data_IF_839547366207
#
_entry.id   IF_839547366207
#
_cell.length_a   1.000
_cell.length_b   1.000
_cell.length_c   1.000
_cell.angle_alpha   90.00
_cell.angle_beta   90.00
_cell.angle_gamma   90.00
#
_symmetry.space_group_name_H-M   'P 1'
#
loop_
_entity.id
_entity.type
_entity.pdbx_description
1 polymer ?
#
# COMPACT_ATOMS: atom_id res chain seq x y z
N UNK A 1 -13.62 -6.83 6.37
CA UNK A 1 -12.40 -6.80 6.77
C UNK A 1 -10.72 -6.61 6.98
N UNK A 2 -9.75 -6.83 7.65
CA UNK A 2 -8.20 -6.26 6.89
C UNK A 2 -7.71 -7.07 6.27
N UNK A 3 -7.29 -6.40 5.17
CA UNK A 3 -6.37 -7.56 4.26
C UNK A 3 -4.72 -7.23 4.65
N UNK A 4 -3.81 -7.81 4.65
CA UNK A 4 -2.46 -7.10 4.82
C UNK A 4 -1.68 -7.28 3.23
N UNK A 5 -0.75 -6.23 2.87
CA UNK A 5 -0.09 -6.26 2.10
C UNK A 5 1.52 -5.99 2.51
N UNK A 6 2.21 -6.57 1.96
CA UNK A 6 3.36 -6.88 2.02
C UNK A 6 4.47 -7.11 1.18
N UNK A 7 4.39 -6.41 -0.31
CA UNK A 7 4.91 -6.03 -1.13
C UNK A 7 6.43 -4.99 -0.86
N UNK A 8 7.02 -5.36 -2.20
CA UNK A 8 7.90 -3.93 -2.45
C UNK A 8 7.06 -2.84 -3.44
N UNK A 9 8.11 -1.35 -3.59
CA UNK A 9 7.17 -0.85 -4.98
C UNK A 9 7.06 -1.73 -6.27
N UNK A 10 5.92 -1.97 -6.43
CA UNK A 10 5.85 -2.45 -8.07
C UNK A 10 4.29 -2.33 -7.90
N UNK A 11 4.23 -2.65 -9.57
CA UNK A 11 2.70 -2.43 -10.19
C UNK A 11 1.56 -3.36 -9.29
N UNK A 12 2.31 -5.10 -8.88
CA UNK A 12 1.61 -5.37 -7.81
C UNK A 12 0.97 -5.12 -6.78
N UNK A 13 1.70 -4.29 -5.82
CA UNK A 13 1.55 -3.33 -4.81
C UNK A 13 0.30 -2.62 -5.21
N UNK A 14 0.55 -1.80 -6.40
CA UNK A 14 -0.64 -0.65 -6.72
C UNK A 14 -2.01 -1.76 -6.59
N UNK A 15 -2.02 -2.44 -7.55
CA UNK A 15 -3.07 -3.12 -7.87
C UNK A 15 -4.10 -3.71 -6.61
N UNK A 16 -2.99 -4.39 -5.71
CA UNK A 16 -3.62 -4.77 -4.60
C UNK A 16 -4.41 -3.78 -3.35
N UNK A 17 -3.20 -2.69 -3.14
CA UNK A 17 -3.84 -1.83 -2.68
C UNK A 17 -5.30 -1.33 -2.96
N UNK A 18 -5.38 -0.95 -4.20
CA UNK A 18 -6.59 -0.33 -4.95
C UNK A 18 -7.70 -0.94 -4.59
N UNK A 19 -7.37 -2.59 -5.21
CA UNK A 19 -8.04 -3.63 -4.66
C UNK A 19 -8.31 -3.81 -3.71
N UNK A 20 -7.89 -3.85 -2.55
CA UNK A 20 -8.61 -4.11 -1.26
C UNK A 20 -9.04 -2.77 -1.03
N UNK A 21 -8.89 -1.82 -1.29
CA UNK A 21 -9.98 -0.44 -0.92
C UNK A 21 -11.36 -0.36 -1.97
N UNK A 22 -10.96 -0.68 -2.91
CA UNK A 22 -12.78 -0.97 -3.79
C UNK A 22 -13.32 -2.27 -3.26
N UNK A 23 -12.61 -3.37 -2.88
CA UNK A 23 -13.45 -4.46 -2.37
C UNK A 23 -14.11 -3.90 -0.92
N UNK A 24 -14.19 -2.59 -0.32
CA UNK A 24 -14.85 -2.26 0.80
C UNK A 24 -13.84 -2.70 2.31
N UNK A 25 -12.59 -3.35 1.74
CA UNK A 25 -11.87 -4.10 2.75
C UNK A 25 -10.97 -3.08 3.90
N UNK A 26 -10.46 -2.86 4.59
CA UNK A 26 -9.75 -2.45 5.49
C UNK A 26 -7.58 -2.54 5.20
N UNK A 27 -7.15 -1.70 4.07
CA UNK A 27 -5.86 -2.14 3.77
C UNK A 27 -4.98 -1.72 4.95
N UNK A 28 -3.84 -2.88 5.75
CA UNK A 28 -3.20 -2.80 6.09
C UNK A 28 -1.53 -3.05 5.26
N UNK A 29 -0.81 -1.83 5.69
CA UNK A 29 0.36 -1.73 4.83
C UNK A 29 1.59 -2.00 5.29
N UNK A 30 2.14 -3.33 4.85
CA UNK A 30 3.79 -3.68 5.90
C UNK A 30 4.68 -3.76 4.75
N UNK A 31 5.70 -2.54 5.63
CA UNK A 31 6.80 -2.22 5.16
C UNK A 31 7.84 -3.40 4.71
N UNK A 32 8.45 -3.99 3.78
CA UNK A 32 9.01 -5.00 3.52
C UNK A 32 10.56 -4.98 4.46
N UNK A 33 11.34 -4.11 4.76
CA UNK A 33 11.89 -3.84 5.58
C UNK A 33 11.73 -3.84 6.80
N UNK A 34 10.50 -4.45 7.72
CA UNK A 34 10.73 -4.72 8.94
C UNK A 34 10.96 -6.06 9.93
N UNK A 35 11.31 -5.81 10.82
CA UNK A 35 12.14 -7.16 11.80
C UNK A 35 10.84 -7.53 12.30
N UNK A 36 10.99 -9.06 11.99
CA UNK A 36 10.36 -10.64 12.41
C UNK A 36 9.37 -9.90 14.12
N UNK A 37 9.78 -9.25 15.27
CA UNK A 37 9.17 -9.32 16.20
C UNK A 37 8.10 -7.91 15.37
N UNK A 38 8.55 -7.04 14.94
CA UNK A 38 7.81 -6.20 14.63
C UNK A 38 6.73 -6.56 13.52
N UNK A 39 6.56 -7.14 12.66
CA UNK A 39 5.70 -7.95 11.61
C UNK A 39 4.82 -8.78 12.73
N UNK A 40 5.37 -9.90 13.63
CA UNK A 40 4.32 -10.65 14.76
C UNK A 40 3.43 -9.27 15.66
N UNK A 41 3.65 -8.15 15.80
CA UNK A 41 3.28 -7.41 16.63
C UNK A 41 2.32 -6.51 15.67
N UNK A 42 2.66 -6.00 14.32
CA UNK A 42 1.49 -5.84 13.66
C UNK A 42 0.51 -6.95 13.59
N UNK A 43 1.01 -7.82 12.78
CA UNK A 43 0.20 -8.57 12.78
C UNK A 43 -1.07 -9.54 13.57
N UNK A 44 -1.02 -9.07 15.08
CA UNK A 44 -1.38 -9.51 16.18
C UNK A 44 -2.33 -8.09 16.57
N UNK A 45 -2.06 -7.26 16.36
CA UNK A 45 -2.80 -5.99 16.25
C UNK A 45 -4.10 -5.74 15.25
N UNK A 46 -3.06 -6.23 13.88
CA UNK A 46 -4.23 -5.81 12.66
C UNK A 46 -5.30 -6.76 12.64
N UNK A 47 -4.71 -8.45 12.80
CA UNK A 47 -5.61 -9.78 12.84
C UNK A 47 -6.55 -9.22 11.46
N UNK A 48 -5.57 -9.70 10.46
CA UNK A 48 -5.60 -9.73 9.08
C UNK A 48 -5.98 -11.17 8.71
N UNK A 49 -7.54 -11.01 7.78
CA UNK A 49 -7.84 -12.36 7.41
C UNK A 49 -7.38 -12.67 6.11
N UNK A 50 -6.41 -12.17 5.37
CA UNK A 50 -5.67 -12.34 4.28
C UNK A 50 -4.38 -11.63 4.02
N UNK A 51 -3.10 -12.19 3.78
CA UNK A 51 -2.06 -11.56 3.45
C UNK A 51 -1.58 -11.48 1.99
N UNK A 52 -2.04 -10.67 1.56
CA UNK A 52 -1.19 -10.37 0.04
C UNK A 52 -0.06 -10.13 -0.10
N UNK A 53 1.16 -11.06 -0.79
CA UNK A 53 2.32 -11.11 -0.76
C UNK A 53 2.65 -11.97 -1.96
N UNK A 54 4.08 -12.37 -2.11
CA UNK A 54 4.70 -13.54 -2.92
C UNK A 54 5.92 -13.97 -2.56
N UNK A 55 6.75 -15.24 -3.06
CA UNK A 55 6.89 -16.01 -2.67
C UNK A 55 8.49 -15.81 -1.97
N UNK A 56 9.10 -14.42 -2.07
CA UNK A 56 10.16 -13.91 -1.30
C UNK A 56 9.53 -14.09 0.29
N UNK A 57 8.95 -13.14 0.54
CA UNK A 57 8.03 -13.14 1.85
C UNK A 57 7.19 -14.42 2.69
N UNK A 58 6.92 -15.03 1.67
CA UNK A 58 6.34 -16.40 2.50
C UNK A 58 7.12 -16.85 3.50
N UNK A 59 8.86 -17.07 3.53
CA UNK A 59 9.37 -17.51 4.26
C UNK A 59 9.33 -16.58 5.33
N UNK A 60 9.10 -15.61 5.18
CA UNK A 60 9.61 -14.79 6.05
C UNK A 60 8.58 -14.78 6.97
N UNK A 61 7.22 -14.56 6.56
CA UNK A 61 5.77 -14.75 7.33
C UNK A 61 5.65 -16.28 7.82
N UNK A 62 6.00 -17.69 6.90
CA UNK A 62 6.08 -18.57 7.94
C UNK A 62 6.79 -18.45 9.94
N UNK A 63 8.02 -17.97 9.60
CA UNK A 63 8.97 -17.72 10.43
C UNK A 63 8.32 -17.29 11.70
N UNK A 64 6.96 -16.52 11.27
CA UNK A 64 6.51 -16.14 12.58
C UNK A 64 5.52 -16.56 13.63
N UNK A 65 5.06 -18.01 13.08
CA UNK A 65 3.59 -18.71 13.76
C UNK A 65 2.48 -17.95 13.89
N UNK A 66 2.51 -16.47 13.00
CA UNK A 66 1.67 -15.62 13.73
C UNK A 66 -0.24 -15.47 12.49
N UNK A 67 0.42 -16.78 11.57
CA UNK A 67 -0.68 -16.86 10.41
C UNK A 67 -1.70 -18.33 10.87
N UNK A 68 -1.89 -18.68 11.86
CA UNK A 68 -2.75 -19.74 12.19
C UNK A 68 -4.15 -19.63 11.92
N UNK A 69 -4.57 -18.08 11.57
CA UNK A 69 -6.04 -17.75 10.94
C UNK A 69 -6.19 -16.88 9.80
N UNK A 70 -4.95 -16.51 8.93
CA UNK A 70 -4.70 -15.89 7.81
C UNK A 70 -4.70 -16.83 6.58
N UNK A 71 -5.38 -16.16 5.34
CA UNK A 71 -4.82 -16.70 4.59
C UNK A 71 -3.94 -16.37 3.42
N UNK A 72 -3.15 -16.62 2.90
CA UNK A 72 -2.34 -16.66 2.16
C UNK A 72 -2.55 -16.52 1.00
N UNK A 73 -2.44 -15.28 0.29
CA UNK A 73 -2.61 -14.91 -1.29
C UNK A 73 -1.81 -14.17 -2.07
N UNK A 74 -0.60 -15.35 -2.81
CA UNK A 74 0.77 -15.15 -3.80
C UNK A 74 -0.33 -14.39 -4.63
N UNK A 75 0.37 -13.00 -5.09
CA UNK A 75 0.42 -12.43 -6.16
C UNK A 75 1.05 -12.51 -7.55
N UNK A 76 1.55 -13.60 -7.07
CA UNK A 76 2.51 -14.00 -8.64
C UNK A 76 1.38 -15.14 -9.22
N UNK A 77 1.10 -15.61 -8.90
CA UNK A 77 -0.07 -16.61 -9.11
C UNK A 77 -1.39 -16.22 -8.98
N UNK A 78 -1.79 -14.92 -8.80
CA UNK A 78 -2.90 -14.42 -9.21
C UNK A 78 -3.69 -14.24 -10.94
N UNK A 79 -4.60 -14.45 -11.13
CA UNK A 79 -5.17 -14.88 -12.57
C UNK A 79 -6.25 -13.45 -12.41
N UNK A 80 -5.92 -11.96 -12.98
CA UNK A 80 -6.89 -11.33 -13.23
C UNK A 80 -8.19 -11.63 -14.23
N UNK A 81 -8.97 -11.83 -13.02
CA UNK A 81 -10.12 -11.97 -14.48
C UNK A 81 -11.16 -11.12 -13.98
N UNK A 82 -11.70 -10.27 -15.35
CA UNK A 82 -12.40 -9.23 -15.64
C UNK A 82 -13.65 -9.63 -15.31
N UNK A 83 -13.84 -9.74 -14.35
CA UNK A 83 -15.28 -10.91 -13.61
C UNK A 83 -16.21 -10.45 -12.70
N UNK A 84 -16.34 -8.32 -12.44
CA UNK A 84 -17.19 -8.32 -11.08
C UNK A 84 -17.32 -7.04 -11.51
N UNK A 85 -18.66 -7.00 -11.85
CA UNK A 85 -19.80 -5.97 -11.01
C UNK A 85 -19.87 -5.55 -9.83
N UNK A 86 -18.66 -5.90 -8.91
CA UNK A 86 -18.67 -5.83 -7.62
C UNK A 86 -18.43 -4.16 -7.37
N UNK A 87 -19.47 -3.81 -6.70
CA UNK A 87 -19.22 -2.35 -6.66
C UNK A 87 -20.23 -2.51 -4.92
N UNK A 88 -18.74 -2.41 -3.67
CA UNK A 88 -19.60 -2.28 -2.29
C UNK A 88 -19.72 -0.75 -2.41
N UNK A 89 -21.45 -0.64 -1.61
CA UNK A 89 -20.89 0.70 -0.92
C UNK A 89 -20.57 0.91 0.33
N UNK A 90 -19.56 1.97 -0.29
CA UNK A 90 -18.28 2.95 1.00
C UNK A 90 -18.89 4.00 1.39
N UNK A 91 -18.88 3.58 2.68
CA UNK A 91 -19.25 4.93 3.61
C UNK A 91 -17.85 5.60 3.37
N UNK A 92 -17.92 7.11 3.24
CA UNK A 92 -16.84 7.60 3.82
C UNK A 92 -16.19 8.08 5.15
N UNK A 93 -16.82 7.30 5.91
CA UNK A 93 -16.37 7.36 7.23
C UNK A 93 -15.47 5.97 7.61
N UNK A 94 -15.95 5.23 6.96
CA UNK A 94 -15.46 3.54 7.12
C UNK A 94 -13.84 3.67 7.36
N UNK A 95 -13.27 2.65 7.88
CA UNK A 95 -11.81 2.97 8.04
C UNK A 95 -11.12 1.95 6.58
N UNK A 96 -10.12 3.29 5.95
CA UNK A 96 -9.67 2.64 4.32
C UNK A 96 -8.73 1.60 5.03
N UNK A 97 -7.98 2.22 5.74
CA UNK A 97 -6.33 1.37 6.04
C UNK A 97 -5.87 1.77 7.21
N UNK A 98 -4.87 0.60 8.00
CA UNK A 98 -3.71 1.15 8.89
C UNK A 98 -2.76 0.61 8.58
N UNK A 99 -1.92 2.17 8.95
CA UNK A 99 -0.62 2.73 9.43
C UNK A 99 0.16 2.66 10.39
N UNK A 100 0.96 1.79 10.57
CA UNK A 100 1.83 1.81 12.15
C UNK A 100 3.03 2.80 11.75
N UNK A 101 2.90 4.16 12.52
CA UNK A 101 4.08 4.35 13.33
C UNK A 101 5.17 3.99 13.29
N UNK A 102 6.36 4.07 12.93
CA UNK A 102 7.83 3.54 13.25
C UNK A 102 8.46 4.44 15.01
N UNK A 103 6.95 4.20 16.04
CA UNK A 103 7.33 4.79 17.60
C UNK A 103 8.87 4.60 17.81
N UNK A 104 9.20 5.68 18.17
CA UNK A 104 10.50 5.69 19.27
C UNK A 104 10.02 5.15 20.46
N UNK A 105 9.17 4.79 20.64
CA UNK A 105 8.64 3.01 22.45
C UNK A 105 8.81 1.96 21.73
N UNK A 106 8.77 1.42 22.27
CA UNK A 106 9.15 -0.47 21.98
C UNK A 106 7.76 -0.62 21.70
N UNK A 107 6.50 -0.61 21.15
CA UNK A 107 5.40 -0.75 20.78
C UNK A 107 4.60 -0.15 19.71
N UNK A 108 4.71 -0.79 17.88
CA UNK A 108 4.01 0.19 17.40
C UNK A 108 2.49 0.45 17.45
N UNK A 109 2.07 1.92 17.01
CA UNK A 109 0.88 1.97 17.03
C UNK A 109 0.58 1.81 15.59
N UNK A 110 -0.85 1.24 15.45
CA UNK A 110 -1.80 1.48 14.30
C UNK A 110 -2.69 2.96 14.38
N UNK A 111 -2.20 3.13 13.29
CA UNK A 111 -2.61 4.30 12.92
C UNK A 111 -4.13 4.30 11.60
N UNK A 112 -5.19 4.17 12.22
CA UNK A 112 -6.76 4.32 11.41
C UNK A 112 -7.08 5.41 10.48
N UNK A 113 -7.06 5.44 9.07
CA UNK A 113 -7.42 6.25 8.39
C UNK A 113 -8.35 5.95 7.68
N UNK A 114 -10.09 6.77 7.40
CA UNK A 114 -10.83 6.65 7.09
C UNK A 114 -10.77 7.19 5.18
N UNK A 115 -11.48 6.49 4.49
CA UNK A 115 -11.68 6.70 3.27
C UNK A 115 -11.58 8.43 2.90
N UNK A 116 -12.42 9.58 4.01
CA UNK A 116 -12.97 10.83 4.22
C UNK A 116 -11.30 11.46 4.24
N UNK A 117 -10.63 10.75 5.27
CA UNK A 117 -9.59 11.25 5.89
C UNK A 117 -8.24 11.22 4.56
N UNK A 118 -8.45 10.08 4.14
CA UNK A 118 -7.21 9.69 2.65
C UNK A 118 -7.31 10.74 1.41
N UNK A 119 -8.85 10.55 1.26
CA UNK A 119 -9.54 11.78 0.19
C UNK A 119 -9.61 12.98 0.69
N UNK A 120 -9.57 13.63 1.52
CA UNK A 120 -9.52 15.20 1.85
C UNK A 120 -8.12 15.69 1.59
N UNK A 121 -6.69 14.75 2.66
CA UNK A 121 -5.61 15.11 2.13
C UNK A 121 -5.01 14.77 0.99
N UNK A 122 -5.47 14.04 -0.03
CA UNK A 122 -5.43 13.76 -1.57
C UNK A 122 -5.56 15.04 -2.65
N UNK A 123 -7.09 15.04 -2.11
CA UNK A 123 -7.51 16.54 -2.63
C UNK A 123 -6.61 17.75 -1.81
N UNK A 124 -6.38 17.98 -1.14
CA UNK A 124 -5.68 19.39 -0.82
C UNK A 124 -4.03 19.34 -1.05
N UNK A 125 -3.72 17.97 -1.24
CA UNK A 125 -2.19 18.22 -1.75
C UNK A 125 -2.38 17.76 -3.45
N UNK A 126 -3.35 17.50 -4.16
CA UNK A 126 -3.21 17.63 -5.44
C UNK A 126 -3.39 19.27 -5.95
N UNK A 127 -4.65 19.70 -4.97
CA UNK A 127 -5.21 21.55 -5.64
C UNK A 127 -4.16 22.63 -5.31
N UNK A 128 -3.04 21.75 -4.18
CA UNK A 128 -2.51 22.93 -3.88
C UNK A 128 -0.95 22.90 -4.81
N UNK A 129 -0.81 21.85 -5.19
CA UNK A 129 0.76 21.84 -5.97
C UNK A 129 0.07 21.62 -7.52
N UNK A 130 -1.18 21.41 -7.92
CA UNK A 130 -1.87 22.21 -9.30
C UNK A 130 -1.10 20.68 -9.85
N UNK A 131 -1.47 19.28 -9.17
CA UNK A 131 -0.85 17.73 -10.20
C UNK A 131 -2.67 18.09 -11.21
N UNK A 132 -2.54 18.03 -12.32
CA UNK A 132 -3.17 16.84 -13.20
C UNK A 132 -2.66 15.83 -14.23
N UNK A 133 -3.64 15.59 -15.39
CA UNK A 133 -3.52 14.09 -15.96
C UNK A 133 -2.44 14.23 -16.85
N UNK A 134 -1.62 15.27 -16.85
CA UNK A 134 -0.61 15.89 -17.68
C UNK A 134 1.13 15.66 -17.03
N UNK A 135 0.33 15.16 -15.67
CA UNK A 135 1.95 15.40 -14.85
C UNK A 135 1.98 13.70 -14.81
N UNK A 136 4.08 13.79 -14.59
CA UNK A 136 3.96 12.34 -14.60
C UNK A 136 5.25 12.61 -13.24
N UNK A 137 5.08 11.79 -12.36
CA UNK A 137 5.37 11.45 -10.97
C UNK A 137 6.42 9.94 -10.49
N UNK A 138 7.47 10.42 -10.27
CA UNK A 138 8.36 9.74 -10.49
C UNK A 138 8.77 8.93 -9.13
N UNK A 139 7.87 8.40 -8.86
CA UNK A 139 8.21 7.87 -7.05
C UNK A 139 9.06 6.71 -6.95
N UNK A 140 9.67 6.78 -6.68
CA UNK A 140 11.08 6.09 -5.80
C UNK A 140 11.09 5.82 -4.31
N UNK A 141 9.85 6.65 -3.32
CA UNK A 141 9.65 6.49 -1.87
C UNK A 141 8.92 5.45 -1.87
N UNK A 142 9.32 4.55 -0.68
CA UNK A 142 8.57 3.56 -0.28
C UNK A 142 7.13 3.61 -0.31
N UNK A 143 6.02 2.97 -0.75
CA UNK A 143 4.63 3.02 -1.19
C UNK A 143 3.98 2.79 0.05
N UNK A 144 4.86 1.68 1.59
CA UNK A 144 4.50 1.42 2.86
C UNK A 144 4.64 2.32 3.55
N UNK A 145 5.18 3.54 2.89
CA UNK A 145 5.41 4.76 3.83
C UNK A 145 4.39 5.79 3.61
N UNK A 146 3.43 6.80 4.24
CA UNK A 146 2.67 7.75 3.76
C UNK A 146 3.31 8.96 2.97
N UNK A 147 4.28 8.84 3.33
CA UNK A 147 4.56 9.89 1.62
C UNK A 147 4.39 9.05 0.71
N UNK A 148 5.34 8.22 0.27
CA UNK A 148 5.23 7.40 -1.10
C UNK A 148 3.98 7.10 -1.48
N UNK A 149 3.21 6.91 -0.81
CA UNK A 149 1.66 6.14 -0.96
C UNK A 149 1.11 7.74 -0.79
N UNK A 150 1.19 8.47 -0.80
CA UNK A 150 0.23 10.07 -0.91
C UNK A 150 1.07 10.24 -2.06
N UNK A 151 2.00 10.49 -2.90
CA UNK A 151 2.18 10.97 -4.04
C UNK A 151 1.65 9.71 -5.02
N UNK A 152 1.62 8.44 -4.82
CA UNK A 152 0.70 7.67 -5.52
C UNK A 152 -0.85 8.02 -5.76
N UNK A 153 -1.56 7.82 -4.94
CA UNK A 153 -2.83 8.52 -4.54
C UNK A 153 -2.92 9.94 -5.08
N UNK A 154 -2.36 10.87 -5.10
CA UNK A 154 -2.38 12.46 -5.85
C UNK A 154 -2.19 12.46 -6.99
N UNK A 155 -1.48 11.47 -7.83
CA UNK A 155 -1.04 11.09 -9.55
C UNK A 155 -2.15 10.87 -9.71
N UNK A 156 -2.31 9.17 -9.18
CA UNK A 156 -3.54 8.91 -9.90
C UNK A 156 -4.98 9.10 -9.98
N UNK A 157 -5.37 10.19 -8.96
CA UNK A 157 -6.66 11.02 -8.57
C UNK A 157 -6.58 12.15 -9.83
N UNK A 158 -5.75 12.70 -10.26
CA UNK A 158 -5.57 13.67 -11.47
C UNK A 158 -5.34 12.53 -12.39
N UNK A 159 -5.48 11.64 -12.73
CA UNK A 159 -5.41 11.25 -13.93
C UNK A 159 -4.06 11.12 -14.58
N UNK A 160 -2.91 11.57 -14.00
CA UNK A 160 -1.90 11.40 -14.64
C UNK A 160 -0.98 10.04 -14.44
N UNK A 161 0.67 10.07 -14.88
CA UNK A 161 1.37 8.70 -14.71
C UNK A 161 2.33 8.99 -13.51
N UNK A 162 2.35 7.40 -12.87
CA UNK A 162 3.55 7.29 -12.11
C UNK A 162 4.23 6.52 -12.55
N UNK A 163 5.53 6.59 -12.39
CA UNK A 163 6.41 5.76 -12.65
C UNK A 163 7.17 5.52 -11.71
N UNK A 164 7.11 3.96 -11.29
CA UNK A 164 7.33 3.64 -10.55
C UNK A 164 8.74 3.12 -9.41
N UNK A 165 9.60 3.09 -8.86
CA UNK A 165 10.97 2.84 -8.55
C UNK A 165 11.00 1.70 -7.28
N UNK A 166 11.68 0.41 -7.60
CA UNK A 166 11.62 -0.33 -6.64
C UNK A 166 11.62 0.02 -4.96
N UNK A 167 13.27 1.24 -5.25
CA UNK A 167 13.53 1.51 -4.01
C UNK A 167 14.54 2.95 -4.68
N UNK A 168 15.06 3.71 -3.35
CA UNK A 168 16.03 5.04 -3.67
C UNK A 168 17.07 4.85 -3.92
N UNK A 169 17.88 3.47 -4.29
CA UNK A 169 18.83 3.20 -4.23
C UNK A 169 20.02 3.24 -5.26
N UNK A 170 18.75 3.36 -6.53
CA UNK A 170 19.44 3.32 -7.48
C UNK A 170 19.32 4.80 -8.55
N UNK A 171 20.06 5.75 -7.83
CA UNK A 171 19.64 6.97 -8.20
C UNK A 171 19.69 7.55 -9.88
N UNK A 172 21.34 6.62 -10.68
CA UNK A 172 21.46 7.40 -11.85
C UNK A 172 19.86 6.70 -12.40
N UNK A 173 19.32 5.27 -12.59
CA UNK A 173 18.36 5.44 -13.10
C UNK A 173 17.10 5.86 -12.76
N UNK A 174 16.58 6.54 -11.61
CA UNK A 174 15.78 7.41 -11.30
C UNK A 174 15.66 9.17 -11.91
N UNK A 175 17.19 9.26 -12.12
CA UNK A 175 17.02 10.26 -12.84
C UNK A 175 17.28 10.57 -14.35
N UNK A 176 17.35 9.16 -14.77
CA UNK A 176 17.52 8.78 -16.18
C UNK A 176 15.91 8.92 -16.12
N UNK A 177 14.90 8.13 -15.91
CA UNK A 177 13.48 8.25 -15.98
C UNK A 177 12.65 9.97 -15.69
N UNK A 178 13.25 10.56 -14.74
CA UNK A 178 13.09 11.82 -14.86
C UNK A 178 13.55 12.31 -16.30
N UNK A 179 14.21 12.18 -16.78
CA UNK A 179 15.00 13.05 -18.18
C UNK A 179 13.91 12.02 -19.47
N UNK A 180 13.56 10.87 -19.64
CA UNK A 180 12.90 10.28 -20.34
C UNK A 180 11.31 10.48 -20.25
N UNK A 181 11.21 11.05 -19.26
CA UNK A 181 9.29 11.30 -19.26
C UNK A 181 9.08 13.14 -19.05
#
# INVERSE_FOLDING_TARGET
NVVSILLPNSIDFCISFFGVLSSGNICHIIPTSISDSNLVNQLKLSKPSIIISNSVFQKKLSRTNSLQNCEFLDIELFNYTDDSDFSPKLESSSVAMILFSAGTTSTPKGIKLSHSNVAHTITRVTDFLKISENDIDVISLPLSHSFGLGCLNCIIKSGGTAVIHKNTLNIPNIINSIKDH
#
